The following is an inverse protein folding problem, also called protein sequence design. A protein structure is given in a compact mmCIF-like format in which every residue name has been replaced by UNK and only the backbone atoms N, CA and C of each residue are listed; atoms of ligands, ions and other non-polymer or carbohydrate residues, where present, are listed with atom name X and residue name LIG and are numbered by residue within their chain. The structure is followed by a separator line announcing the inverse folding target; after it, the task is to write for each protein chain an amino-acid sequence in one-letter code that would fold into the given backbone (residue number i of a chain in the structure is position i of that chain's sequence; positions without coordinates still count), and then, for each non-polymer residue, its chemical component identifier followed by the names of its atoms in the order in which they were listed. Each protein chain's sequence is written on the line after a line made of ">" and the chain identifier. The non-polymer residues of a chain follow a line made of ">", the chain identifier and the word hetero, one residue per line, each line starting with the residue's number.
data_IF_360573150299
#
_entry.id   IF_360573150299
#
_cell.length_a   1.000
_cell.length_b   1.000
_cell.length_c   1.000
_cell.angle_alpha   90.00
_cell.angle_beta   90.00
_cell.angle_gamma   90.00
#
_symmetry.space_group_name_H-M   'P 1'
#
loop_
_entity.id
_entity.type
_entity.pdbx_description
1 polymer ?
#
# COMPACT_ATOMS: atom_id res chain seq x y z
N UNK A 1 17.03 -4.38 30.34
CA UNK A 1 15.50 -4.90 29.60
C UNK A 1 14.54 -4.17 28.73
N UNK A 2 15.21 -4.19 27.47
CA UNK A 2 14.29 -3.19 26.20
C UNK A 2 12.93 -4.02 25.99
N UNK A 3 12.31 -3.65 26.47
CA UNK A 3 10.97 -4.23 25.93
C UNK A 3 10.05 -2.98 25.40
N UNK A 4 9.97 -3.75 23.38
CA UNK A 4 9.10 -3.52 22.76
C UNK A 4 7.81 -3.88 22.79
N UNK A 5 7.08 -2.87 22.75
CA UNK A 5 5.65 -3.04 22.51
C UNK A 5 4.90 -1.99 21.31
N UNK A 6 4.86 -2.95 20.65
CA UNK A 6 4.32 -2.55 19.00
C UNK A 6 2.74 -2.15 19.32
N UNK A 7 1.81 -1.09 19.15
CA UNK A 7 0.63 -1.05 19.15
C UNK A 7 -0.06 -0.52 17.85
N UNK A 8 -0.51 -1.80 17.18
CA UNK A 8 -0.29 -1.60 16.08
C UNK A 8 -2.33 -1.30 15.83
N UNK A 9 -3.02 -0.07 15.31
CA UNK A 9 -4.02 0.00 14.73
C UNK A 9 -4.31 -0.37 14.08
N UNK A 10 -5.52 -1.47 13.38
CA UNK A 10 -6.06 -1.46 12.05
C UNK A 10 -7.40 -0.87 12.18
N UNK A 11 -7.29 0.31 11.34
CA UNK A 11 -8.45 0.47 10.78
C UNK A 11 -8.66 -0.22 9.23
N UNK A 12 -10.09 -0.85 9.30
CA UNK A 12 -11.17 -1.55 7.89
C UNK A 12 -11.74 -1.13 7.71
N UNK A 13 -11.06 -0.36 6.52
CA UNK A 13 -12.20 0.34 5.57
C UNK A 13 -13.08 -1.09 4.46
N UNK A 14 -13.88 -1.03 4.80
CA UNK A 14 -14.66 -2.16 4.18
C UNK A 14 -15.03 -2.08 2.83
N UNK A 15 -13.96 -2.04 2.12
CA UNK A 15 -14.42 -2.70 0.67
C UNK A 15 -14.63 -4.57 0.75
N UNK A 16 -15.84 -4.90 0.51
CA UNK A 16 -16.26 -6.16 0.72
C UNK A 16 -15.68 -6.51 -0.45
N UNK A 17 -14.60 -7.38 -0.77
CA UNK A 17 -14.14 -8.53 -2.17
C UNK A 17 -14.97 -9.75 -1.16
N UNK A 18 -15.94 -9.87 -2.01
CA UNK A 18 -16.99 -11.13 -2.07
C UNK A 18 -15.62 -12.38 -2.64
N UNK A 19 -15.49 -13.29 -2.44
CA UNK A 19 -14.42 -14.41 -2.58
C UNK A 19 -15.75 -15.14 -1.85
N UNK A 20 -16.16 -16.08 -3.46
CA UNK A 20 -16.75 -17.81 -2.93
C UNK A 20 -15.91 -18.28 -3.14
N UNK A 21 -16.38 -19.36 -2.22
CA UNK A 21 -17.31 -20.76 -1.88
C UNK A 21 -16.89 -21.69 -1.58
N UNK A 22 -17.72 -22.55 -1.03
CA UNK A 22 -17.23 -24.20 -0.13
C UNK A 22 -19.00 -24.30 -0.76
N UNK A 23 -18.66 -25.23 -1.85
CA UNK A 23 -19.35 -26.72 -1.95
C UNK A 23 -19.93 -27.66 -1.25
N UNK A 24 -20.19 -27.51 -0.25
CA UNK A 24 -20.55 -29.11 0.43
C UNK A 24 -21.36 -29.79 -0.01
N UNK A 25 -21.04 -31.18 -0.54
CA UNK A 25 -22.18 -32.15 -1.61
C UNK A 25 -22.27 -33.08 0.27
N UNK A 26 -23.45 -33.19 0.69
CA UNK A 26 -24.00 -34.33 0.95
C UNK A 26 -25.11 -35.40 0.78
N UNK A 27 -24.27 -36.51 0.56
CA UNK A 27 -25.48 -37.44 -0.08
C UNK A 27 -26.28 -38.37 1.48
N UNK A 28 -27.51 -37.89 1.67
CA UNK A 28 -28.69 -38.62 2.38
C UNK A 28 -29.09 -40.11 1.57
N UNK A 29 -28.83 -41.21 2.13
CA UNK A 29 -29.36 -42.24 2.36
C UNK A 29 -30.49 -42.78 2.61
N UNK A 30 -31.38 -42.75 2.04
CA UNK A 30 -33.23 -43.29 2.54
C UNK A 30 -33.64 -44.34 2.33
N UNK A 31 -33.74 -45.52 2.69
CA UNK A 31 -34.60 -46.56 2.73
C UNK A 31 -35.06 -47.23 1.41
N UNK A 32 -35.67 -46.48 0.54
CA UNK A 32 -36.19 -46.64 -0.59
C UNK A 32 -35.71 -45.66 -1.64
N UNK A 33 -33.99 -46.06 -1.94
CA UNK A 33 -33.21 -45.62 -2.74
C UNK A 33 -33.87 -43.97 -3.38
N UNK A 34 -34.49 -43.35 -2.81
CA UNK A 34 -34.57 -42.04 -2.92
C UNK A 34 -33.01 -41.15 -2.36
N UNK A 35 -32.44 -40.53 -3.89
CA UNK A 35 -31.16 -39.81 -3.17
C UNK A 35 -31.58 -38.39 -3.37
N UNK A 36 -31.32 -37.74 -1.90
CA UNK A 36 -31.45 -36.48 -1.89
C UNK A 36 -30.24 -35.61 -1.68
N UNK A 37 -29.94 -35.07 -2.78
CA UNK A 37 -28.35 -34.32 -2.49
C UNK A 37 -28.83 -32.80 -2.01
N UNK A 38 -28.76 -32.77 -0.49
CA UNK A 38 -28.37 -31.25 -0.09
C UNK A 38 -26.96 -30.70 -0.19
N UNK A 39 -26.95 -29.64 -1.18
CA UNK A 39 -26.35 -28.19 -1.05
C UNK A 39 -26.40 -27.48 -0.15
N UNK A 40 -25.54 -27.60 0.99
CA UNK A 40 -25.26 -26.34 1.77
C UNK A 40 -24.26 -25.21 1.09
N UNK A 41 -24.37 -24.30 0.32
CA UNK A 41 -23.66 -23.02 0.34
C UNK A 41 -23.50 -22.61 1.57
N UNK A 42 -22.36 -22.13 1.62
CA UNK A 42 -21.96 -20.77 2.71
C UNK A 42 -20.87 -19.90 2.11
N UNK A 43 -21.38 -18.70 2.63
CA UNK A 43 -20.35 -17.57 1.80
C UNK A 43 -19.11 -17.03 2.70
N UNK A 44 -18.15 -17.15 2.32
CA UNK A 44 -17.12 -16.43 2.90
C UNK A 44 -16.81 -15.29 2.89
N UNK A 45 -16.67 -14.38 3.28
CA UNK A 45 -15.96 -12.99 3.17
C UNK A 45 -14.68 -12.75 3.62
N UNK A 46 -13.97 -12.40 2.69
CA UNK A 46 -12.35 -12.21 3.32
C UNK A 46 -12.41 -10.35 2.98
N UNK A 47 -11.92 -9.40 3.79
CA UNK A 47 -11.65 -8.10 3.82
C UNK A 47 -10.39 -7.87 3.80
N UNK A 48 -9.74 -7.06 3.05
CA UNK A 48 -8.19 -7.01 2.91
C UNK A 48 -8.45 -5.69 4.10
N UNK A 49 -7.03 -6.17 4.91
CA UNK A 49 -6.92 -4.82 6.28
C UNK A 49 -5.61 -4.17 5.95
N UNK A 50 -6.04 -3.00 5.76
CA UNK A 50 -4.89 -2.25 5.50
C UNK A 50 -4.34 -2.05 7.43
N UNK A 51 -3.05 -1.56 7.22
CA UNK A 51 -2.00 -1.00 8.24
C UNK A 51 -2.03 0.61 8.38
N UNK A 52 -2.72 1.47 8.72
CA UNK A 52 -3.24 2.82 9.03
C UNK A 52 -2.12 3.37 9.83
N UNK A 53 -1.60 2.82 11.00
CA UNK A 53 -0.66 3.65 11.49
C UNK A 53 -0.25 2.12 12.40
N UNK A 54 1.06 2.64 13.25
CA UNK A 54 1.78 1.74 13.81
C UNK A 54 2.71 2.64 14.59
N UNK A 55 2.69 2.42 15.80
CA UNK A 55 3.58 2.86 17.36
C UNK A 55 4.22 2.29 17.91
N UNK A 56 5.50 2.45 17.97
CA UNK A 56 6.66 1.71 18.52
C UNK A 56 6.77 2.82 20.07
N UNK A 57 7.12 2.12 20.82
CA UNK A 57 7.62 2.57 22.43
C UNK A 57 8.60 1.67 22.75
N UNK A 58 9.71 2.65 23.30
CA UNK A 58 10.99 1.85 23.57
C UNK A 58 11.46 2.24 24.92
N UNK A 59 11.57 1.41 25.82
CA UNK A 59 11.82 1.92 27.28
C UNK A 59 14.04 1.86 27.45
N UNK A 60 14.26 2.55 27.73
CA UNK A 60 15.77 3.28 27.85
C UNK A 60 16.08 3.74 29.27
N UNK A 61 17.03 3.51 30.54
CA UNK A 61 17.30 3.67 31.40
C UNK A 61 16.19 4.66 31.94
N UNK A 62 14.91 4.15 32.09
CA UNK A 62 13.43 4.96 32.84
C UNK A 62 13.41 5.66 31.72
N UNK A 63 13.40 6.40 30.72
CA UNK A 63 13.04 7.35 29.21
C UNK A 63 12.01 6.34 28.47
N UNK A 64 11.12 7.33 27.36
CA UNK A 64 10.50 6.32 26.83
C UNK A 64 10.06 7.45 25.71
N UNK A 65 11.01 6.02 24.15
CA UNK A 65 11.37 6.74 22.85
C UNK A 65 10.07 6.32 22.23
N UNK A 66 9.19 7.36 21.41
CA UNK A 66 8.08 6.55 21.09
C UNK A 66 8.54 7.50 19.06
N UNK A 67 8.10 6.82 18.80
CA UNK A 67 7.76 6.60 17.39
C UNK A 67 6.54 6.02 16.56
N UNK A 68 5.83 7.03 15.87
CA UNK A 68 5.19 6.61 15.68
C UNK A 68 4.72 6.70 13.30
N UNK A 69 4.39 5.79 12.96
CA UNK A 69 4.58 5.75 11.77
C UNK A 69 2.62 5.90 11.17
N UNK A 70 2.63 6.22 10.00
CA UNK A 70 0.81 6.42 9.34
C UNK A 70 1.64 6.01 7.82
N UNK A 71 0.50 4.97 7.56
CA UNK A 71 0.19 5.51 6.05
C UNK A 71 -0.62 5.47 5.48
N UNK A 72 -0.41 5.91 4.30
CA UNK A 72 -1.74 5.98 3.23
C UNK A 72 -1.64 5.57 2.30
N UNK A 73 -2.43 5.23 2.07
CA UNK A 73 -3.12 4.34 0.67
C UNK A 73 -3.89 5.07 -0.63
N UNK A 74 -3.71 4.82 -1.83
CA UNK A 74 -4.52 5.37 -3.10
C UNK A 74 -5.66 4.87 -3.21
N UNK A 75 -6.54 4.68 -4.08
CA UNK A 75 -7.85 4.48 -4.90
C UNK A 75 -7.41 2.92 -5.07
N UNK A 76 -6.39 2.67 -5.40
CA UNK A 76 -5.85 0.98 -5.63
C UNK A 76 -5.62 0.57 -4.63
N UNK A 77 -5.73 1.01 -3.45
CA UNK A 77 -5.06 0.22 -2.44
C UNK A 77 -3.57 0.12 -2.34
N UNK A 78 -2.85 0.44 -3.26
CA UNK A 78 -1.36 1.09 -3.50
C UNK A 78 -0.75 2.41 -2.00
N UNK A 79 0.09 2.00 -1.32
CA UNK A 79 0.82 2.35 -0.70
C UNK A 79 1.11 4.05 -1.06
N UNK A 80 0.42 4.98 -0.85
CA UNK A 80 0.84 6.28 -1.76
C UNK A 80 1.91 7.11 -0.54
N UNK A 81 1.43 6.82 0.34
CA UNK A 81 2.49 7.57 1.75
C UNK A 81 2.97 6.97 2.84
N UNK A 82 3.96 7.19 3.56
CA UNK A 82 4.60 7.18 4.73
C UNK A 82 5.02 8.12 5.43
N UNK A 83 4.41 8.19 6.65
CA UNK A 83 4.73 9.59 7.40
C UNK A 83 5.36 9.24 9.32
N UNK A 84 6.36 9.26 9.57
CA UNK A 84 6.87 9.24 10.72
C UNK A 84 7.20 10.44 11.40
N UNK A 85 6.53 9.87 12.62
CA UNK A 85 7.08 11.29 13.68
C UNK A 85 8.03 10.37 14.72
N UNK A 86 8.99 11.10 14.96
CA UNK A 86 10.41 10.29 15.96
C UNK A 86 9.94 11.50 17.34
N UNK A 87 10.09 11.15 18.50
CA UNK A 87 9.98 11.22 19.74
C UNK A 87 10.41 12.71 19.73
N UNK A 88 11.47 13.55 19.24
CA UNK A 88 11.45 14.68 19.12
C UNK A 88 10.35 15.65 18.00
N UNK A 89 9.59 15.23 17.64
CA UNK A 89 8.99 16.23 17.07
C UNK A 89 8.91 16.43 14.82
N UNK A 90 10.18 15.27 15.29
CA UNK A 90 10.44 15.48 13.59
C UNK A 90 9.75 14.23 12.54
N UNK A 91 9.18 14.87 11.51
CA UNK A 91 8.11 14.55 10.55
C UNK A 91 9.17 14.15 9.38
N UNK A 92 9.02 12.35 8.89
CA UNK A 92 9.65 12.19 7.82
C UNK A 92 8.70 11.80 7.24
N UNK A 93 8.24 12.15 6.03
CA UNK A 93 7.49 12.05 4.74
C UNK A 93 7.79 11.28 3.48
N UNK A 94 7.22 10.15 3.09
CA UNK A 94 7.69 9.82 1.87
C UNK A 94 6.49 9.63 1.27
N UNK A 95 6.33 10.17 -0.34
CA UNK A 95 5.32 10.11 -1.08
C UNK A 95 5.69 9.10 -2.51
N UNK A 96 4.97 8.19 -2.85
CA UNK A 96 4.83 7.63 -3.94
C UNK A 96 3.67 7.57 -4.70
N UNK A 97 4.38 8.27 -6.51
CA UNK A 97 3.45 8.09 -7.68
C UNK A 97 3.29 7.04 -8.22
N UNK A 98 2.08 6.02 -8.80
CA UNK A 98 1.90 5.46 -9.75
C UNK A 98 1.31 5.46 -10.93
N UNK A 99 1.69 4.65 -12.13
CA UNK A 99 0.70 5.06 -13.18
C UNK A 99 -0.49 5.45 -13.64
N UNK A 100 -1.71 5.65 -12.59
CA UNK A 100 -2.88 5.52 -11.96
C UNK A 100 -2.85 7.31 -11.55
N UNK A 101 -1.84 7.58 -11.01
CA UNK A 101 -1.30 9.25 -10.58
C UNK A 101 -1.31 10.37 -11.33
N UNK A 102 -0.06 9.33 -12.69
CA UNK A 102 -0.29 10.11 -13.66
C UNK A 102 -1.62 10.50 -14.49
N UNK A 103 -1.48 8.82 -14.72
CA UNK A 103 -2.55 8.98 -16.26
C UNK A 103 -2.73 9.92 -17.50
N UNK A 104 -0.98 9.55 -18.19
CA UNK A 104 -1.43 10.68 -19.60
C UNK A 104 -0.25 9.49 -20.15
N UNK A 105 -0.06 9.89 -21.28
CA UNK A 105 0.74 8.90 -22.57
C UNK A 105 0.96 7.14 -21.99
N UNK A 106 1.99 6.95 -22.01
CA UNK A 106 2.48 5.65 -21.46
C UNK A 106 1.61 5.01 -20.66
N UNK A 107 1.85 5.65 -19.19
CA UNK A 107 1.15 5.49 -18.10
C UNK A 107 -0.27 5.42 -17.96
N UNK A 108 -1.15 6.09 -19.32
CA UNK A 108 -2.45 5.91 -19.42
C UNK A 108 -2.82 4.19 -19.65
N UNK A 109 -1.72 4.07 -20.39
CA UNK A 109 -1.59 2.39 -21.17
C UNK A 109 -1.43 1.59 -20.58
N UNK A 110 -0.49 1.59 -19.54
CA UNK A 110 -0.12 0.95 -18.25
C UNK A 110 -1.57 0.89 -17.14
N UNK A 111 -2.34 1.43 -17.13
CA UNK A 111 -3.41 1.72 -16.26
C UNK A 111 -4.44 0.64 -16.86
N UNK A 112 -4.53 0.92 -18.47
CA UNK A 112 -5.78 0.19 -19.40
C UNK A 112 -4.97 -1.36 -19.17
N UNK A 113 -4.01 -1.96 -18.92
CA UNK A 113 -3.38 -3.13 -18.67
C UNK A 113 -3.22 -3.66 -17.34
N UNK A 114 -3.61 -2.94 -16.63
CA UNK A 114 -3.60 -3.17 -15.45
C UNK A 114 -2.06 -3.09 -14.43
N UNK A 115 -1.34 -2.49 -15.00
CA UNK A 115 -0.12 -2.41 -14.62
C UNK A 115 -0.20 -1.09 -13.82
N UNK A 116 -0.86 -1.08 -12.31
CA UNK A 116 -0.59 -0.63 -11.29
C UNK A 116 0.50 0.08 -10.39
N UNK A 117 1.31 -1.19 -9.93
CA UNK A 117 1.99 -1.28 -9.06
C UNK A 117 3.69 -1.03 -9.64
N UNK A 118 3.68 -0.06 -10.43
CA UNK A 118 4.97 0.15 -10.91
C UNK A 118 5.04 1.73 -10.17
N UNK A 119 6.40 1.71 -9.17
CA UNK A 119 6.44 3.34 -8.62
C UNK A 119 6.94 3.95 -9.65
N UNK A 120 6.50 5.24 -10.38
CA UNK A 120 7.34 6.43 -10.89
C UNK A 120 8.03 7.22 -10.23
N UNK A 121 7.63 7.92 -9.31
CA UNK A 121 8.10 9.20 -8.52
C UNK A 121 8.01 8.93 -7.41
N UNK A 122 9.06 8.81 -6.29
CA UNK A 122 9.07 8.81 -4.98
C UNK A 122 10.11 10.00 -4.34
N UNK A 123 9.24 10.76 -3.55
CA UNK A 123 9.41 12.06 -3.00
C UNK A 123 9.43 11.89 -1.52
N UNK A 124 10.87 12.43 -0.87
CA UNK A 124 11.06 12.19 0.83
C UNK A 124 11.17 14.10 1.31
N UNK A 125 10.85 13.66 2.46
CA UNK A 125 10.15 15.08 3.04
C UNK A 125 10.86 15.01 4.24
N UNK A 126 12.00 16.45 5.17
CA UNK A 126 11.71 16.44 6.58
C UNK A 126 11.15 17.79 7.04
N UNK A 127 9.94 17.62 7.85
CA UNK A 127 9.20 18.82 8.24
C UNK A 127 9.12 19.38 6.81
N UNK A 128 8.01 19.18 6.39
CA UNK A 128 7.62 19.94 5.02
C UNK A 128 8.73 20.18 3.33
N UNK A 129 10.01 20.34 4.05
CA UNK A 129 11.19 20.38 2.91
C UNK A 129 11.83 19.19 2.01
N UNK A 130 11.93 19.43 1.11
CA UNK A 130 12.02 17.82 0.61
C UNK A 130 13.57 17.87 0.51
N UNK A 131 14.00 16.74 0.45
CA UNK A 131 15.05 16.14 1.36
C UNK A 131 15.51 14.97 0.14
N UNK A 132 15.04 14.64 -0.98
CA UNK A 132 15.20 13.68 -1.95
C UNK A 132 14.35 13.30 -3.16
N UNK A 133 14.38 12.77 -4.30
CA UNK A 133 13.64 12.15 -5.17
C UNK A 133 14.12 11.67 -5.98
N UNK A 134 13.17 10.57 -6.70
CA UNK A 134 13.60 9.14 -7.03
C UNK A 134 12.43 9.37 -8.46
N UNK A 135 12.54 9.55 -9.75
CA UNK A 135 11.84 9.24 -11.07
C UNK A 135 12.32 7.87 -11.67
N UNK A 136 11.61 7.05 -11.96
CA UNK A 136 12.02 5.81 -13.00
C UNK A 136 10.62 6.18 -14.08
N UNK A 137 11.18 6.54 -15.33
CA UNK A 137 10.10 6.58 -16.34
C UNK A 137 10.12 5.14 -16.74
N UNK A 138 9.23 5.08 -18.17
CA UNK A 138 9.01 3.83 -18.83
C UNK A 138 8.90 3.73 -19.85
N UNK A 139 9.44 2.98 -20.42
CA UNK A 139 9.37 2.74 -22.09
C UNK A 139 8.32 1.35 -22.68
N UNK A 140 8.06 1.04 -23.66
CA UNK A 140 7.16 0.15 -24.39
C UNK A 140 8.71 -0.47 -25.13
N UNK A 141 8.47 -1.54 -24.81
CA UNK A 141 10.14 -2.94 -25.28
C UNK A 141 8.99 -3.94 -26.13
N UNK A 142 8.66 -3.97 -27.64
CA UNK A 142 7.98 -4.80 -28.29
C UNK A 142 6.34 -4.60 -27.38
N UNK A 143 6.14 -5.59 -26.34
CA UNK A 143 4.56 -5.52 -25.96
C UNK A 143 4.78 -5.53 -24.44
N UNK A 144 6.14 -5.26 -24.27
CA UNK A 144 6.37 -5.27 -22.58
C UNK A 144 6.64 -3.80 -22.14
N UNK A 145 6.03 -3.50 -20.72
CA UNK A 145 6.48 -2.11 -20.35
C UNK A 145 7.88 -2.48 -19.72
N UNK A 146 9.04 -1.62 -19.82
CA UNK A 146 10.03 -1.78 -18.88
C UNK A 146 10.69 -0.65 -18.75
N UNK A 147 11.74 -0.12 -17.47
CA UNK A 147 11.95 0.71 -17.20
C UNK A 147 13.02 1.64 -18.57
N UNK A 148 13.26 2.86 -18.24
CA UNK A 148 13.89 3.48 -19.46
C UNK A 148 14.72 4.38 -19.27
N UNK A 149 14.53 4.79 -18.26
CA UNK A 149 15.35 6.49 -17.07
C UNK A 149 14.94 6.16 -16.20
N UNK A 150 15.99 5.98 -15.28
CA UNK A 150 15.92 6.24 -13.49
C UNK A 150 16.88 7.69 -12.97
N UNK A 151 16.04 8.85 -12.76
CA UNK A 151 16.68 9.34 -12.10
C UNK A 151 16.94 9.88 -10.42
N UNK A 152 17.62 10.37 -9.78
CA UNK A 152 17.40 10.83 -8.21
C UNK A 152 18.17 12.45 -8.04
N UNK A 153 17.01 12.79 -6.75
CA UNK A 153 17.64 13.76 -7.49
C UNK A 153 18.69 14.05 -5.89
N UNK A 154 19.82 14.65 -6.51
CA UNK A 154 20.96 15.19 -5.27
C UNK A 154 20.54 16.70 -4.72
N UNK A 155 20.95 17.07 -3.49
CA UNK A 155 20.32 18.06 -2.96
C UNK A 155 21.66 18.42 -2.27
N UNK A 156 22.01 19.58 -1.79
CA UNK A 156 22.91 19.93 -0.83
C UNK A 156 22.12 20.41 0.16
N UNK A 157 21.35 20.76 0.48
CA UNK A 157 20.40 21.18 2.04
C UNK A 157 18.84 20.96 1.38
N UNK A 158 17.89 20.69 2.50
CA UNK A 158 16.64 20.43 2.37
C UNK A 158 15.86 21.75 1.46
N UNK A 159 14.69 21.71 0.60
CA UNK A 159 14.36 22.87 0.05
C UNK A 159 12.70 22.96 -0.43
N UNK A 160 12.01 23.58 -0.71
CA UNK A 160 10.68 23.81 -0.93
C UNK A 160 10.61 24.26 -1.95
N UNK A 161 9.15 24.21 -3.33
CA UNK A 161 8.99 24.24 -4.13
C UNK A 161 8.93 23.07 -5.43
N UNK A 162 8.72 22.06 -5.03
CA UNK A 162 9.15 20.90 -6.12
C UNK A 162 7.60 20.93 -7.08
N UNK A 163 8.58 20.70 -8.34
CA UNK A 163 7.30 20.29 -8.78
C UNK A 163 7.27 18.65 -9.39
N UNK A 164 6.50 18.06 -9.20
CA UNK A 164 6.02 16.90 -9.53
C UNK A 164 6.19 16.25 -10.84
N UNK A 165 6.23 15.76 -11.56
CA UNK A 165 6.18 14.84 -12.66
C UNK A 165 4.83 14.30 -12.73
N UNK A 166 4.49 14.89 -14.37
CA UNK A 166 3.56 14.92 -14.89
C UNK A 166 3.06 14.30 -16.19
N UNK A 167 4.16 13.59 -16.45
CA UNK A 167 3.94 12.28 -17.79
C UNK A 167 5.04 13.01 -18.99
#
# INVERSE_FOLDING_TARGET
>A
YTQNVAVVNIASTADQALARLGLELGLAYFNNGLYFSIIHSYEVYTFPVYLEQETQTSYENGNTVQQTTQYQYNGEKLRSAITTINSSGAVLKSEIKYPKDINTGIYATMVSKKMLNFPIEQVQYRNSNITGAKLTTYKLNGTTYVPDKKYSLEIASPFSGFTYFNG
#
